data_IF_764623069425
#
_entry.id   IF_764623069425
#
_cell.length_a   1.000
_cell.length_b   1.000
_cell.length_c   1.000
_cell.angle_alpha   90.00
_cell.angle_beta   90.00
_cell.angle_gamma   90.00
#
_symmetry.space_group_name_H-M   'P 1'
#
loop_
_entity.id
_entity.type
_entity.pdbx_description
1 polymer ?
#
# COMPACT_ATOMS: atom_id res chain seq x y z
N UNK A 1 16.83 5.01 18.78
CA UNK A 1 16.24 6.33 17.47
C UNK A 1 15.81 5.18 16.16
N UNK A 2 14.40 5.51 16.06
CA UNK A 2 13.57 4.53 14.82
C UNK A 2 14.05 4.92 13.80
N UNK A 3 14.62 4.60 12.72
CA UNK A 3 14.63 4.72 11.41
C UNK A 3 13.06 5.25 10.52
N UNK A 4 13.32 6.38 9.82
CA UNK A 4 12.20 6.78 9.19
C UNK A 4 11.72 5.26 8.19
N UNK A 5 10.68 5.78 8.03
CA UNK A 5 9.74 4.18 7.51
C UNK A 5 10.00 4.50 5.74
N UNK A 6 10.23 3.62 5.20
CA UNK A 6 10.69 3.01 4.05
C UNK A 6 9.53 3.15 2.81
N UNK A 7 9.33 3.73 1.37
CA UNK A 7 8.21 3.22 0.71
C UNK A 7 8.40 1.54 0.30
N UNK A 8 7.01 0.90 0.48
CA UNK A 8 7.08 0.00 0.43
C UNK A 8 5.99 -0.51 -0.88
N UNK A 9 5.19 0.27 -0.77
CA UNK A 9 4.08 0.15 -2.26
C UNK A 9 3.48 1.27 -2.47
N UNK A 10 2.46 1.46 -3.54
CA UNK A 10 1.81 1.83 -4.34
C UNK A 10 0.13 1.29 -4.45
N UNK A 11 -0.85 1.72 -3.68
CA UNK A 11 -2.13 1.49 -3.87
C UNK A 11 -3.09 2.21 -4.88
N UNK A 12 -3.34 1.18 -6.26
CA UNK A 12 -3.91 1.94 -7.22
C UNK A 12 -5.35 1.25 -7.46
N UNK A 13 -6.18 2.01 -7.92
CA UNK A 13 -7.58 1.42 -8.54
C UNK A 13 -7.18 1.55 -10.31
N UNK A 14 -7.83 0.98 -10.59
CA UNK A 14 -7.60 0.79 -12.31
C UNK A 14 -9.16 0.38 -13.08
N UNK A 15 -9.11 0.41 -13.94
CA UNK A 15 -9.73 -0.09 -14.89
C UNK A 15 -9.35 -1.21 -15.90
N UNK A 16 -10.17 -1.91 -15.97
CA UNK A 16 -9.62 -3.51 -16.87
C UNK A 16 -8.18 -4.12 -16.01
N UNK A 17 -8.83 -4.39 -14.78
CA UNK A 17 -7.64 -4.87 -13.98
C UNK A 17 -6.83 -6.11 -14.58
N UNK A 18 -7.24 -6.97 -14.97
CA UNK A 18 -6.52 -8.55 -15.47
C UNK A 18 -5.53 -7.77 -16.72
N UNK A 19 -6.22 -7.02 -17.28
CA UNK A 19 -5.36 -6.04 -18.56
C UNK A 19 -4.24 -5.97 -17.71
N UNK A 20 -4.63 -4.49 -17.03
CA UNK A 20 -3.13 -4.49 -16.40
C UNK A 20 -1.85 -4.99 -15.62
N UNK A 21 -2.93 -6.30 -15.16
CA UNK A 21 -1.97 -6.90 -14.45
C UNK A 21 -1.07 -7.46 -15.48
N UNK A 22 -1.74 -8.27 -16.80
CA UNK A 22 -0.80 -8.83 -17.86
C UNK A 22 0.22 -7.92 -18.42
N UNK A 23 -0.39 -6.89 -18.78
CA UNK A 23 0.56 -6.14 -18.99
C UNK A 23 2.07 -5.85 -18.11
N UNK A 24 1.83 -5.82 -16.78
CA UNK A 24 2.79 -5.22 -15.71
C UNK A 24 3.69 -6.88 -16.15
N UNK A 25 3.16 -7.68 -15.61
CA UNK A 25 3.97 -9.16 -15.89
C UNK A 25 4.98 -9.19 -17.01
N UNK A 26 4.38 -9.10 -18.60
CA UNK A 26 4.51 -9.19 -19.80
C UNK A 26 5.35 -8.18 -19.98
N UNK A 27 5.30 -6.69 -20.04
CA UNK A 27 5.85 -5.47 -20.46
C UNK A 27 7.40 -5.36 -19.36
N UNK A 28 7.13 -5.56 -18.19
CA UNK A 28 8.20 -5.07 -16.80
C UNK A 28 8.66 -6.10 -15.67
N UNK A 29 7.94 -7.61 -16.33
CA UNK A 29 8.61 -8.95 -15.38
C UNK A 29 8.30 -8.61 -14.15
N UNK A 30 6.75 -7.98 -13.75
CA UNK A 30 6.84 -8.17 -12.53
C UNK A 30 6.11 -9.77 -12.24
N UNK A 31 6.51 -9.80 -10.75
CA UNK A 31 5.54 -11.44 -10.12
C UNK A 31 4.64 -10.99 -9.16
N UNK A 32 3.41 -11.83 -9.85
CA UNK A 32 2.17 -12.07 -9.11
C UNK A 32 2.24 -12.31 -7.69
N UNK A 33 2.01 -11.85 -6.40
CA UNK A 33 2.09 -12.84 -5.16
C UNK A 33 0.92 -12.84 -4.64
N UNK A 34 -0.34 -11.96 -5.63
CA UNK A 34 -1.48 -12.35 -5.53
C UNK A 34 -2.67 -11.98 -6.62
N UNK A 35 -3.46 -12.45 -7.14
CA UNK A 35 -4.40 -12.33 -8.09
C UNK A 35 -5.69 -12.66 -7.71
N UNK A 36 -6.11 -12.04 -7.66
CA UNK A 36 -8.07 -12.21 -7.71
C UNK A 36 -8.75 -11.63 -8.41
N UNK A 37 -10.08 -11.36 -8.59
CA UNK A 37 -10.78 -11.60 -9.61
C UNK A 37 -11.04 -9.56 -9.60
N UNK A 38 -10.86 -9.13 -7.97
CA UNK A 38 -10.96 -8.02 -7.80
C UNK A 38 -9.89 -6.76 -7.30
N UNK A 39 -8.51 -8.15 -7.62
CA UNK A 39 -7.63 -7.38 -6.41
C UNK A 39 -6.00 -8.43 -6.95
N UNK A 40 -5.18 -7.80 -6.95
CA UNK A 40 -3.75 -8.06 -7.07
C UNK A 40 -3.03 -7.30 -6.42
N UNK A 41 -1.41 -7.98 -6.44
CA UNK A 41 -0.69 -7.85 -5.87
C UNK A 41 0.96 -7.91 -6.45
N UNK A 42 1.43 -6.98 -7.18
CA UNK A 42 2.42 -7.35 -8.33
C UNK A 42 4.00 -6.62 -7.50
N UNK A 43 4.74 -7.71 -7.21
CA UNK A 43 6.17 -7.61 -6.76
C UNK A 43 7.03 -7.22 -7.87
N UNK A 44 7.89 -6.08 -7.77
CA UNK A 44 8.96 -6.09 -8.63
C UNK A 44 10.54 -7.10 -8.06
N UNK A 45 11.01 -7.76 -8.86
CA UNK A 45 11.60 -9.10 -8.28
C UNK A 45 13.30 -8.37 -7.68
N UNK A 46 13.31 -7.40 -8.10
CA UNK A 46 14.52 -6.43 -8.01
C UNK A 46 14.92 -5.65 -7.11
N UNK A 47 13.60 -5.09 -6.47
CA UNK A 47 13.28 -3.71 -5.69
C UNK A 47 13.05 -4.20 -4.47
N UNK A 48 11.82 -5.48 -4.60
CA UNK A 48 11.17 -5.80 -3.50
C UNK A 48 9.48 -5.05 -3.71
N UNK A 49 9.92 -3.75 -4.38
CA UNK A 49 8.70 -2.52 -4.63
C UNK A 49 7.25 -3.25 -4.80
N UNK A 50 6.16 -2.99 -4.38
CA UNK A 50 5.26 -3.79 -4.46
C UNK A 50 3.88 -2.63 -5.07
N UNK A 51 3.15 -3.12 -6.09
CA UNK A 51 1.93 -2.75 -6.73
C UNK A 51 0.32 -3.42 -6.25
N UNK A 52 -0.01 -2.32 -5.16
CA UNK A 52 -1.44 -3.28 -4.92
C UNK A 52 -2.49 -2.64 -5.75
N UNK A 53 -3.19 -3.39 -7.08
CA UNK A 53 -4.25 -3.11 -7.90
C UNK A 53 -5.80 -3.80 -7.32
N UNK A 54 -6.44 -2.67 -7.52
CA UNK A 54 -8.08 -2.76 -7.03
C UNK A 54 -9.05 -2.42 -8.62
N UNK A 55 -9.92 -3.13 -8.83
CA UNK A 55 -10.60 -2.68 -9.88
C UNK A 55 -11.45 -1.40 -9.65
N UNK A 56 -11.58 -0.35 -10.69
CA UNK A 56 -12.03 0.37 -10.53
C UNK A 56 -13.43 0.75 -10.66
N UNK A 57 -14.16 1.46 -10.23
CA UNK A 57 -15.75 1.47 -10.52
C UNK A 57 -15.84 2.35 -11.69
N UNK A 58 -15.29 3.19 -11.60
CA UNK A 58 -15.43 4.55 -12.53
C UNK A 58 -14.84 4.64 -13.80
N UNK A 59 -14.07 3.98 -14.18
CA UNK A 59 -13.37 3.28 -14.96
C UNK A 59 -11.74 4.54 -15.25
N UNK A 60 -11.76 5.30 -13.61
CA UNK A 60 -10.51 6.05 -13.63
C UNK A 60 -9.52 5.58 -12.94
N UNK A 61 -8.05 5.49 -13.06
CA UNK A 61 -7.39 5.19 -12.28
C UNK A 61 -6.98 6.30 -11.42
N UNK A 62 -7.37 5.97 -9.94
CA UNK A 62 -6.82 6.29 -8.74
C UNK A 62 -5.51 6.12 -7.63
N UNK A 63 -4.50 6.89 -7.41
CA UNK A 63 -4.14 6.42 -6.18
C UNK A 63 -4.62 6.33 -4.79
N UNK A 64 -4.90 5.00 -4.29
CA UNK A 64 -5.22 4.69 -3.13
C UNK A 64 -4.66 5.70 -1.50
N UNK A 65 -3.36 4.67 -1.95
CA UNK A 65 -2.54 5.20 -0.77
C UNK A 65 -1.26 5.16 -0.82
N UNK A 66 -0.41 5.43 -0.22
CA UNK A 66 1.35 5.21 -0.37
C UNK A 66 1.19 3.85 1.26
N UNK A 67 2.04 3.19 0.50
CA UNK A 67 2.46 1.80 2.03
C UNK A 67 3.91 2.11 2.34
N UNK A 68 4.44 2.63 3.60
CA UNK A 68 5.58 2.55 4.22
C UNK A 68 5.63 1.61 5.33
N UNK A 69 7.09 0.76 5.33
CA UNK A 69 7.33 0.35 5.88
C UNK A 69 7.81 0.36 7.84
N UNK A 70 7.45 0.16 8.60
CA UNK A 70 8.65 0.95 9.57
C UNK A 70 8.35 0.00 10.87
N UNK A 71 9.47 -0.54 11.24
CA UNK A 71 9.44 -1.21 12.68
C UNK A 71 9.08 -0.73 13.66
N UNK A 72 8.25 0.26 13.94
CA UNK A 72 7.65 0.62 15.05
C UNK A 72 6.26 1.26 14.31
N UNK A 73 5.42 0.74 14.31
CA UNK A 73 4.06 1.24 13.81
C UNK A 73 3.39 2.57 15.20
N UNK A 74 3.71 2.09 16.08
CA UNK A 74 2.93 2.96 16.92
C UNK A 74 3.12 4.19 17.06
N UNK A 75 4.55 4.19 17.05
CA UNK A 75 5.43 5.30 16.94
C UNK A 75 5.41 6.40 16.14
N UNK A 76 5.58 5.37 14.92
CA UNK A 76 5.64 6.74 13.59
C UNK A 76 4.28 6.69 13.17
N UNK A 77 3.33 6.27 13.70
CA UNK A 77 1.69 7.12 13.44
C UNK A 77 1.84 8.45 14.54
N UNK A 78 1.99 8.00 15.69
CA UNK A 78 2.08 9.08 16.88
C UNK A 78 2.64 10.45 16.36
N UNK A 79 3.80 10.14 15.62
CA UNK A 79 4.63 10.86 14.76
C UNK A 79 3.80 11.97 13.75
N UNK A 80 3.53 11.04 12.73
CA UNK A 80 2.71 12.02 11.95
C UNK A 80 1.10 12.29 12.22
N UNK A 81 1.03 12.22 13.14
CA UNK A 81 -0.12 12.50 14.03
C UNK A 81 -0.17 14.14 14.35
N UNK A 82 1.66 13.95 15.45
CA UNK A 82 1.71 14.96 16.05
C UNK A 82 2.12 16.22 14.89
N UNK A 83 2.23 15.69 13.36
CA UNK A 83 2.48 16.61 12.52
C UNK A 83 1.62 17.24 11.64
N UNK A 84 0.58 16.98 11.86
CA UNK A 84 -0.99 16.97 11.18
C UNK A 84 -1.50 16.34 10.34
N UNK A 85 -1.09 15.25 10.52
CA UNK A 85 -1.72 13.98 9.43
C UNK A 85 -3.27 13.58 10.81
N UNK A 86 -4.12 12.68 10.22
CA UNK A 86 -4.99 12.44 10.82
C UNK A 86 -5.50 10.85 11.09
N UNK A 87 -6.09 10.64 11.79
CA UNK A 87 -5.89 8.85 11.87
C UNK A 87 -7.34 8.83 11.56
N UNK A 88 -7.31 7.32 10.42
CA UNK A 88 -7.92 7.26 9.14
C UNK A 88 -8.23 5.08 10.42
N UNK A 89 -7.53 5.02 10.02
CA UNK A 89 -7.75 3.46 11.42
C UNK A 89 -6.09 3.66 12.41
N UNK A 90 -6.78 3.26 13.66
CA UNK A 90 -5.82 3.43 14.51
C UNK A 90 -4.91 2.17 14.24
N UNK A 91 -3.41 1.95 14.61
CA UNK A 91 -2.75 0.91 14.65
C UNK A 91 -3.23 -0.61 15.17
N UNK A 92 -3.28 -1.50 14.49
CA UNK A 92 -4.20 -2.88 14.67
C UNK A 92 -3.45 -3.99 13.73
N UNK A 93 -3.78 -5.22 14.49
CA UNK A 93 -3.44 -5.88 13.90
C UNK A 93 -4.75 -6.46 12.57
N UNK A 94 -3.63 -7.20 11.58
CA UNK A 94 -4.71 -7.92 10.73
C UNK A 94 -3.96 -9.30 10.19
N UNK A 95 -4.50 -10.54 11.15
CA UNK A 95 -3.96 -11.42 10.50
C UNK A 95 -4.07 -12.27 9.69
N UNK A 96 -5.41 -11.84 8.92
CA UNK A 96 -5.28 -12.44 7.48
C UNK A 96 -4.08 -11.56 6.45
N UNK A 97 -3.98 -10.71 7.07
CA UNK A 97 -2.63 -10.32 5.97
C UNK A 97 -1.36 -9.94 6.10
N UNK A 98 -1.37 -11.23 7.77
CA UNK A 98 -0.09 -11.39 8.55
C UNK A 98 0.93 -9.76 9.20
N UNK A 99 0.26 -8.59 9.00
CA UNK A 99 0.68 -7.17 9.53
C UNK A 99 0.55 -6.57 10.45
N UNK A 100 1.10 -6.03 11.27
CA UNK A 100 0.79 -4.78 11.89
C UNK A 100 0.30 -3.44 11.52
N UNK A 101 -0.77 -2.72 11.33
CA UNK A 101 -1.05 -1.55 10.24
C UNK A 101 -1.63 -0.44 11.02
N UNK A 102 -1.68 1.09 10.53
CA UNK A 102 -2.48 1.83 10.57
C UNK A 102 -2.70 2.85 9.31
N UNK A 103 -3.63 3.12 9.11
CA UNK A 103 -3.75 4.20 8.08
C UNK A 103 -4.02 5.62 8.83
N UNK A 104 -3.60 6.72 7.82
CA UNK A 104 -3.84 7.85 8.53
C UNK A 104 -4.22 8.72 6.91
N UNK A 105 -4.91 10.24 7.04
CA UNK A 105 -5.37 10.63 5.46
C UNK A 105 -4.41 12.14 6.18
N UNK A 106 -3.75 12.40 5.02
CA UNK A 106 -3.46 13.61 4.68
C UNK A 106 -4.09 15.14 4.12
N UNK A 107 -4.48 15.58 4.56
CA UNK A 107 -5.08 16.47 4.05
C UNK A 107 -4.44 17.42 3.35
N UNK A 108 -5.12 17.55 2.10
CA UNK A 108 -4.26 17.59 0.61
C UNK A 108 -3.88 17.25 0.06
N UNK A 109 -3.22 15.60 0.37
CA UNK A 109 -2.14 15.02 -0.01
C UNK A 109 -2.53 13.61 -0.31
N UNK A 110 -2.17 12.73 -0.22
CA UNK A 110 -2.16 11.30 -0.57
C UNK A 110 -2.41 10.71 1.15
N UNK A 111 -3.07 9.96 1.26
CA UNK A 111 -3.73 8.61 2.81
C UNK A 111 -2.25 8.03 2.24
N UNK A 112 -2.04 7.19 3.83
CA UNK A 112 -0.88 6.60 4.40
C UNK A 112 -1.03 5.65 4.64
N UNK A 113 -0.95 4.43 4.46
CA UNK A 113 -0.60 3.12 5.10
C UNK A 113 0.90 2.88 6.01
N UNK A 114 0.85 2.47 7.41
CA UNK A 114 2.47 1.90 7.70
C UNK A 114 1.76 0.79 8.40
N UNK A 115 3.31 -0.23 8.06
CA UNK A 115 2.77 -1.29 8.04
C UNK A 115 4.43 -2.17 8.64
N UNK A 116 3.72 -3.00 9.20
CA UNK A 116 4.79 -4.14 9.72
C UNK A 116 4.94 -5.14 9.18
N UNK A 117 5.26 -5.97 8.22
CA UNK A 117 4.99 -7.29 8.07
C UNK A 117 5.59 -8.21 9.32
N UNK A 118 5.14 -9.81 9.56
CA UNK A 118 5.40 -10.94 10.37
C UNK A 118 6.73 -11.66 10.08
#
# INVERSE_FOLDING_TARGET
MTASPALDHIALTVPDLGHQVERLITAFGMVAQITTEHFAVLVDPESDFKLELSASDDGEVHVRHLGFRTDDVDAAHATLVAGGMETSEAPHRRDFAAMYTSYLEQPGGVDVQLVKYD
#
